data_IF_229155138620
#
_entry.id   IF_229155138620
#
_cell.length_a   1.000
_cell.length_b   1.000
_cell.length_c   1.000
_cell.angle_alpha   90.00
_cell.angle_beta   90.00
_cell.angle_gamma   90.00
#
_symmetry.space_group_name_H-M   'P 1'
#
loop_
_entity.id
_entity.type
_entity.pdbx_description
1 polymer ?
#
# COMPACT_ATOMS: atom_id res chain seq x y z
N UNK A 1 4.58 -13.33 13.53
CA UNK A 1 5.30 -13.72 12.48
C UNK A 1 6.03 -16.03 12.63
N UNK A 2 5.60 -16.32 11.56
CA UNK A 2 5.77 -17.15 11.41
C UNK A 2 6.84 -17.38 10.06
N UNK A 3 8.10 -18.01 10.64
CA UNK A 3 9.23 -18.04 9.83
C UNK A 3 8.91 -19.42 8.91
N UNK A 4 9.33 -19.76 7.71
CA UNK A 4 9.14 -20.52 6.65
C UNK A 4 8.19 -21.00 6.16
N UNK A 5 7.97 -22.01 5.10
CA UNK A 5 6.69 -22.30 4.51
C UNK A 5 5.21 -22.95 5.16
N UNK A 6 4.51 -21.91 5.19
CA UNK A 6 3.39 -22.64 6.23
C UNK A 6 1.90 -22.71 5.25
N UNK A 7 1.88 -23.52 3.95
CA UNK A 7 1.69 -23.43 2.92
C UNK A 7 0.28 -24.32 3.21
N UNK A 8 0.72 -25.31 4.06
CA UNK A 8 -0.63 -26.11 4.75
C UNK A 8 -1.41 -25.73 5.61
N UNK A 9 -1.43 -24.95 6.28
CA UNK A 9 -2.22 -24.39 7.41
C UNK A 9 -2.95 -23.24 6.98
N UNK A 10 -1.79 -22.26 5.82
CA UNK A 10 -2.52 -20.52 5.70
C UNK A 10 -2.60 -20.58 3.85
N UNK A 11 -3.14 -21.68 3.28
CA UNK A 11 -3.20 -21.95 2.18
C UNK A 11 -1.27 -21.15 0.75
N UNK A 12 -2.36 -20.99 0.18
CA UNK A 12 -1.09 -21.04 -1.79
C UNK A 12 -0.56 -19.67 -0.89
N UNK A 13 1.24 -19.69 -1.91
CA UNK A 13 1.92 -18.42 -1.49
C UNK A 13 2.76 -17.97 -0.59
N UNK A 14 2.51 -18.79 0.63
CA UNK A 14 3.52 -18.59 1.97
C UNK A 14 4.61 -19.66 1.84
N UNK A 15 5.48 -19.12 1.32
CA UNK A 15 6.72 -19.75 0.95
C UNK A 15 7.38 -19.59 1.85
N UNK A 16 8.10 -17.85 2.40
CA UNK A 16 9.20 -17.27 2.71
C UNK A 16 8.66 -16.90 4.44
N UNK A 17 7.62 -16.87 4.69
CA UNK A 17 6.73 -16.57 5.82
C UNK A 17 5.49 -16.33 5.84
N UNK A 18 4.78 -16.08 6.85
CA UNK A 18 3.47 -15.54 7.37
C UNK A 18 3.65 -14.26 8.44
N UNK A 19 2.92 -12.95 8.25
CA UNK A 19 2.99 -11.84 9.39
C UNK A 19 1.37 -12.48 9.31
N UNK A 20 1.08 -12.94 10.31
CA UNK A 20 -0.34 -12.91 10.65
C UNK A 20 -0.90 -11.29 12.14
N UNK A 21 -1.58 -10.65 12.03
CA UNK A 21 -2.18 -9.58 12.37
C UNK A 21 -3.14 -10.19 13.32
N UNK A 22 -3.58 -9.93 14.60
CA UNK A 22 -4.28 -10.28 15.81
C UNK A 22 -4.80 -8.58 16.00
N UNK A 23 -6.20 -8.28 15.96
CA UNK A 23 -6.40 -7.07 16.49
C UNK A 23 -7.07 -7.42 17.77
N UNK A 24 -6.95 -5.98 18.50
CA UNK A 24 -7.30 -6.43 20.05
C UNK A 24 -8.59 -6.80 20.25
N UNK A 25 -9.29 -7.25 20.97
CA UNK A 25 -11.17 -7.53 20.65
C UNK A 25 -12.11 -6.73 21.81
N UNK A 26 -13.04 -6.26 21.88
CA UNK A 26 -13.48 -5.54 23.12
C UNK A 26 -13.11 -6.70 24.40
N UNK A 27 -13.62 -5.13 25.54
CA UNK A 27 -13.42 -5.75 26.59
C UNK A 27 -14.06 -5.16 27.77
N UNK A 28 -14.80 -6.14 28.66
CA UNK A 28 -15.78 -5.78 30.05
C UNK A 28 -15.19 -4.76 30.18
N UNK A 29 -14.21 -3.76 30.38
CA UNK A 29 -14.17 -2.95 31.07
C UNK A 29 -14.22 -1.39 29.82
N UNK A 30 -13.91 -0.32 30.25
CA UNK A 30 -14.06 1.15 29.74
C UNK A 30 -12.54 1.20 29.44
N UNK A 31 -12.05 1.44 28.60
CA UNK A 31 -10.34 1.94 28.42
C UNK A 31 -10.51 2.38 26.88
N UNK A 32 -9.54 3.38 26.95
CA UNK A 32 -8.81 3.33 25.33
C UNK A 32 -7.78 4.60 25.58
N UNK A 33 -7.31 4.85 24.50
CA UNK A 33 -6.01 5.77 24.17
C UNK A 33 -6.17 6.28 23.14
N UNK A 34 -5.73 7.36 22.72
CA UNK A 34 -5.13 8.11 21.65
C UNK A 34 -3.65 8.71 21.52
N UNK A 35 -3.80 8.67 20.12
CA UNK A 35 -2.01 8.62 20.26
C UNK A 35 -2.08 9.40 19.17
N UNK A 36 -1.12 10.84 19.06
CA UNK A 36 -0.85 11.68 17.59
C UNK A 36 0.84 11.82 17.88
N UNK A 37 1.04 11.69 16.38
CA UNK A 37 2.82 11.56 15.89
C UNK A 37 3.14 12.49 15.12
N UNK A 38 3.80 13.21 15.24
CA UNK A 38 4.13 14.59 13.63
C UNK A 38 5.92 14.17 13.22
N UNK A 39 5.96 14.39 12.30
CA UNK A 39 7.32 13.81 11.98
C UNK A 39 7.79 15.10 10.87
N UNK A 40 8.66 14.89 9.54
CA UNK A 40 8.98 15.62 9.01
C UNK A 40 8.20 15.37 7.80
N UNK A 41 7.81 16.53 6.40
CA UNK A 41 7.31 16.33 5.47
C UNK A 41 5.95 16.15 5.83
N UNK A 42 5.87 17.07 6.75
CA UNK A 42 3.85 17.08 7.27
C UNK A 42 3.55 15.52 8.10
N UNK A 43 4.27 14.76 7.86
CA UNK A 43 3.84 13.66 8.38
C UNK A 43 2.99 13.53 9.78
N UNK A 44 1.40 13.29 9.91
CA UNK A 44 0.69 13.32 11.02
C UNK A 44 0.20 11.76 10.91
N UNK A 45 0.30 11.27 12.34
CA UNK A 45 -0.48 10.27 12.57
C UNK A 45 -1.31 9.97 13.63
N UNK A 46 -2.55 9.28 13.36
CA UNK A 46 -3.27 9.36 14.70
C UNK A 46 -3.84 7.80 14.69
N UNK A 47 -3.76 7.47 16.09
CA UNK A 47 -4.24 6.05 16.48
C UNK A 47 -5.38 6.70 17.71
N UNK A 48 -6.33 5.60 17.59
CA UNK A 48 -7.19 5.41 19.12
C UNK A 48 -8.02 4.90 18.87
N UNK A 49 -8.37 4.12 19.82
CA UNK A 49 -9.44 3.17 20.46
C UNK A 49 -10.18 3.18 21.98
N UNK A 50 -11.60 2.90 21.74
CA UNK A 50 -12.00 2.84 23.26
C UNK A 50 -12.60 1.55 23.31
N UNK A 51 -12.47 1.23 24.33
CA UNK A 51 -13.71 -0.34 24.80
C UNK A 51 -14.45 0.41 25.29
N UNK A 52 -15.74 -0.06 25.50
CA UNK A 52 -16.98 0.09 26.46
C UNK A 52 -18.43 -1.24 26.21
N UNK A 53 -18.20 -1.62 27.72
CA UNK A 53 -19.13 -2.54 27.93
C UNK A 53 -20.77 -1.86 27.65
N UNK A 54 -21.24 -2.82 27.14
CA UNK A 54 -22.85 -2.18 26.79
C UNK A 54 -23.71 -3.16 27.70
N UNK A 55 -23.44 -4.47 27.80
CA UNK A 55 -24.22 -4.57 28.68
C UNK A 55 -23.34 -5.70 29.49
N UNK A 56 -23.34 -6.27 30.87
CA UNK A 56 -22.22 -7.58 31.19
C UNK A 56 -21.99 -8.17 30.28
N UNK A 57 -22.55 -9.08 29.52
CA UNK A 57 -22.37 -9.91 27.98
C UNK A 57 -22.26 -9.36 26.70
N UNK A 58 -22.08 -7.92 27.15
CA UNK A 58 -21.62 -7.35 25.26
C UNK A 58 -20.91 -6.38 25.55
N UNK A 59 -19.80 -6.55 24.62
CA UNK A 59 -18.37 -5.44 24.87
C UNK A 59 -18.51 -4.95 23.20
N UNK A 60 -18.15 -3.48 23.16
CA UNK A 60 -18.03 -3.37 21.87
C UNK A 60 -16.42 -2.09 21.82
N UNK A 61 -15.81 -2.18 20.80
CA UNK A 61 -14.82 -1.87 20.96
C UNK A 61 -14.86 -0.73 19.18
N UNK A 62 -14.19 0.13 19.37
CA UNK A 62 -14.21 0.96 18.20
C UNK A 62 -12.07 1.37 18.01
N UNK A 63 -12.03 1.38 16.89
CA UNK A 63 -10.56 2.08 16.84
C UNK A 63 -10.40 2.53 15.19
N UNK A 64 -9.70 3.95 15.38
CA UNK A 64 -9.61 4.49 13.88
C UNK A 64 -8.20 4.71 14.61
N UNK A 65 -7.72 5.18 12.83
CA UNK A 65 -6.68 5.15 12.23
C UNK A 65 -6.40 6.32 11.00
N UNK A 66 -5.85 7.30 11.24
CA UNK A 66 -5.33 7.86 10.08
C UNK A 66 -3.40 8.69 9.82
N UNK A 67 -3.04 8.70 8.80
CA UNK A 67 -1.82 8.68 8.68
C UNK A 67 -2.03 9.92 7.03
N UNK A 68 -1.12 10.45 7.26
CA UNK A 68 -1.43 11.74 6.36
C UNK A 68 0.79 12.19 5.94
N UNK A 69 1.04 12.09 4.73
CA UNK A 69 2.21 12.47 4.52
C UNK A 69 2.81 13.33 3.77
N UNK A 70 3.24 14.62 3.71
CA UNK A 70 3.02 15.63 2.38
C UNK A 70 4.47 14.43 1.01
N UNK A 71 4.15 15.38 -0.04
CA UNK A 71 4.76 14.57 -1.23
C UNK A 71 6.84 14.61 -0.66
N UNK A 72 7.19 14.11 -1.42
CA UNK A 72 8.81 13.70 -1.46
C UNK A 72 9.57 13.78 -2.35
N UNK A 73 9.08 13.90 -3.37
CA UNK A 73 9.27 13.94 -4.90
C UNK A 73 8.68 15.57 -5.61
N UNK A 74 9.59 16.45 -6.04
CA UNK A 74 9.18 17.51 -6.66
C UNK A 74 9.06 17.30 -7.99
N UNK A 75 7.68 17.31 -8.75
CA UNK A 75 7.27 17.13 -10.10
C UNK A 75 7.60 19.13 -10.48
N UNK A 76 8.59 18.68 -11.53
CA UNK A 76 9.07 20.08 -12.42
C UNK A 76 8.80 20.70 -13.16
N UNK A 77 7.88 20.17 -13.82
CA UNK A 77 6.70 19.94 -15.02
C UNK A 77 5.93 21.01 -14.42
N UNK A 78 4.71 20.20 -13.94
CA UNK A 78 3.41 20.85 -13.11
C UNK A 78 4.11 21.74 -11.93
N UNK A 79 5.25 21.57 -11.12
CA UNK A 79 5.35 22.48 -9.66
C UNK A 79 4.86 21.46 -9.00
N UNK A 80 4.17 20.50 -8.67
CA UNK A 80 3.58 19.82 -7.69
C UNK A 80 4.19 19.36 -6.74
N UNK A 81 4.06 18.39 -5.47
CA UNK A 81 4.73 17.66 -5.17
C UNK A 81 4.20 15.92 -4.91
N UNK A 82 4.68 15.31 -5.26
CA UNK A 82 4.19 13.35 -5.31
C UNK A 82 4.71 12.72 -4.17
N UNK A 83 4.40 11.69 -4.51
CA UNK A 83 4.59 11.21 -3.40
C UNK A 83 4.52 11.10 -2.13
N UNK A 84 2.72 11.58 -2.19
CA UNK A 84 1.60 11.77 -1.08
C UNK A 84 1.43 10.50 -0.65
N UNK A 85 1.16 10.47 0.88
CA UNK A 85 0.44 9.10 1.55
C UNK A 85 -0.51 10.02 2.56
N UNK A 86 -2.34 9.65 1.82
CA UNK A 86 -3.30 9.69 2.86
C UNK A 86 -3.87 8.33 3.00
N UNK A 87 -4.29 8.00 4.39
CA UNK A 87 -4.54 6.41 4.72
C UNK A 87 -5.73 7.13 6.01
N UNK A 88 -6.52 6.28 5.82
CA UNK A 88 -7.81 6.13 6.90
C UNK A 88 -8.06 5.06 7.23
N UNK A 89 -8.61 4.64 8.43
CA UNK A 89 -8.76 3.24 8.34
C UNK A 89 -9.73 3.27 9.71
N UNK A 90 -10.99 2.67 10.37
CA UNK A 90 -11.80 2.69 11.16
C UNK A 90 -12.13 1.02 11.89
N UNK A 91 -12.16 0.90 12.59
CA UNK A 91 -12.87 -0.58 12.96
C UNK A 91 -14.10 -0.63 14.20
N UNK A 92 -15.08 -1.07 13.94
CA UNK A 92 -15.85 -1.33 14.87
C UNK A 92 -15.77 -3.23 15.42
N UNK A 93 -15.63 -3.43 16.52
CA UNK A 93 -15.98 -4.67 17.44
C UNK A 93 -17.21 -4.92 17.89
N UNK A 94 -17.60 -6.12 18.21
CA UNK A 94 -18.61 -6.31 19.15
C UNK A 94 -18.70 -7.82 19.14
N UNK A 95 -18.16 -8.43 20.90
CA UNK A 95 -18.22 -9.27 21.20
C UNK A 95 -19.53 -9.54 22.10
N UNK A 96 -20.54 -10.33 22.12
CA UNK A 96 -21.28 -11.06 22.46
C UNK A 96 -21.52 -12.63 23.82
N UNK A 97 -21.19 -12.71 24.90
CA UNK A 97 -21.07 -13.95 25.72
C UNK A 97 -22.60 -14.08 25.38
N UNK A 98 -22.37 -15.64 25.38
CA UNK A 98 -23.46 -16.70 25.30
C UNK A 98 -23.60 -17.68 26.13
N UNK A 99 -22.84 -17.70 27.14
CA UNK A 99 -22.56 -18.90 28.07
C UNK A 99 -22.09 -20.25 27.26
N UNK A 100 -20.83 -20.13 26.86
CA UNK A 100 -20.71 -21.35 26.68
C UNK A 100 -20.19 -21.33 25.10
N UNK A 101 -20.30 -20.30 24.75
CA UNK A 101 -19.90 -19.56 22.84
C UNK A 101 -19.95 -17.89 23.05
N UNK A 102 -19.30 -17.48 22.14
CA UNK A 102 -19.11 -15.67 22.07
C UNK A 102 -18.95 -16.20 20.18
N UNK A 103 -20.24 -14.87 20.10
CA UNK A 103 -20.71 -14.45 19.06
C UNK A 103 -19.17 -13.36 18.74
N UNK A 104 -18.81 -13.13 17.77
CA UNK A 104 -18.05 -11.80 17.14
C UNK A 104 -18.28 -11.46 16.14
N UNK A 105 -18.62 -9.89 15.93
CA UNK A 105 -18.57 -9.40 14.92
C UNK A 105 -17.69 -8.17 14.57
N UNK A 106 -17.15 -7.72 13.74
CA UNK A 106 -15.80 -7.11 13.30
C UNK A 106 -16.49 -6.31 11.40
N UNK A 107 -16.56 -5.20 11.93
CA UNK A 107 -16.67 -4.48 10.47
C UNK A 107 -15.62 -3.36 10.43
N UNK A 108 -14.87 -3.50 9.25
CA UNK A 108 -13.64 -2.36 9.27
C UNK A 108 -14.14 -1.64 7.59
N UNK A 109 -13.42 -0.81 7.66
CA UNK A 109 -13.78 0.27 6.84
C UNK A 109 -12.21 1.27 6.18
N UNK A 110 -11.48 0.99 5.18
CA UNK A 110 -10.17 1.82 4.79
C UNK A 110 -9.78 2.46 3.22
N UNK A 111 -9.51 3.16 3.55
CA UNK A 111 -9.64 3.94 2.66
C UNK A 111 -7.92 4.92 2.52
N UNK A 112 -7.14 4.98 1.46
CA UNK A 112 -6.26 5.05 0.91
C UNK A 112 -5.74 5.50 -0.17
N UNK A 113 -5.26 7.01 -0.69
CA UNK A 113 -5.05 7.76 -1.48
C UNK A 113 -3.69 8.09 -1.37
N UNK A 114 -2.87 7.96 -2.65
CA UNK A 114 -1.71 8.55 -2.49
C UNK A 114 -0.87 8.72 -3.97
N UNK A 115 -0.18 9.72 -4.07
CA UNK A 115 0.63 10.06 -5.49
C UNK A 115 2.00 9.06 -5.48
N UNK A 116 2.12 8.26 -4.93
CA UNK A 116 3.39 7.25 -4.91
C UNK A 116 4.11 7.05 -6.60
N UNK A 117 5.27 7.48 -6.55
CA UNK A 117 6.00 7.36 -7.56
C UNK A 117 6.64 5.98 -7.74
N UNK A 118 5.68 5.23 -8.62
CA UNK A 118 6.34 3.62 -9.09
C UNK A 118 7.60 3.50 -9.79
N UNK A 119 7.99 4.58 -10.22
CA UNK A 119 8.79 4.55 -11.18
C UNK A 119 10.26 5.75 -11.38
N UNK A 120 11.44 5.69 -10.86
CA UNK A 120 12.33 6.55 -11.29
C UNK A 120 13.10 6.98 -12.39
N UNK A 121 13.68 7.35 -13.01
CA UNK A 121 14.91 7.31 -14.10
C UNK A 121 15.97 7.13 -13.01
N UNK A 122 16.47 5.39 -13.29
CA UNK A 122 17.37 5.06 -13.33
C UNK A 122 18.76 5.93 -13.64
N UNK A 123 19.93 6.34 -13.14
CA UNK A 123 20.73 6.42 -13.14
C UNK A 123 22.03 5.31 -13.79
N UNK A 124 22.34 4.81 -14.65
CA UNK A 124 22.96 3.99 -15.56
C UNK A 124 24.45 3.84 -16.99
N UNK A 125 25.24 3.55 -16.80
CA UNK A 125 25.75 3.47 -18.00
C UNK A 125 25.06 2.90 -18.95
N UNK A 126 24.95 3.12 -19.78
CA UNK A 126 23.99 2.83 -21.12
C UNK A 126 24.81 1.70 -22.10
N UNK A 127 23.93 0.74 -22.47
CA UNK A 127 24.81 -0.14 -23.31
C UNK A 127 23.33 0.22 -24.11
N UNK A 128 23.55 -0.04 -25.56
CA UNK A 128 22.75 0.24 -26.72
C UNK A 128 21.96 -1.39 -27.19
N UNK A 129 22.35 -2.16 -26.47
CA UNK A 129 22.13 -3.66 -26.72
C UNK A 129 21.00 -4.01 -25.32
N UNK A 130 21.82 -4.22 -23.86
CA UNK A 130 21.35 -4.63 -23.16
C UNK A 130 20.79 -3.74 -21.97
N UNK A 131 20.24 -2.37 -22.20
CA UNK A 131 20.36 -0.97 -21.72
C UNK A 131 20.77 -0.94 -20.10
N UNK A 132 20.24 -0.49 -18.72
CA UNK A 132 21.13 0.13 -17.98
C UNK A 132 21.60 -1.19 -17.25
N UNK A 133 23.30 -0.61 -16.91
CA UNK A 133 23.87 -1.69 -16.20
C UNK A 133 23.19 -1.38 -14.62
N UNK A 134 22.89 -2.22 -13.67
CA UNK A 134 22.04 -1.64 -12.54
C UNK A 134 23.47 -1.78 -11.47
N UNK A 135 24.50 -1.74 -12.00
CA UNK A 135 26.00 -2.08 -10.66
C UNK A 135 26.46 -1.18 -11.04
N UNK A 136 26.45 -0.24 -12.43
CA UNK A 136 27.26 0.87 -12.58
C UNK A 136 26.37 2.34 -12.78
N UNK A 137 26.93 3.15 -11.45
CA UNK A 137 26.42 3.72 -11.12
C UNK A 137 27.58 5.19 -12.67
N UNK A 138 26.80 5.51 -13.50
CA UNK A 138 27.38 6.39 -14.67
C UNK A 138 27.05 7.53 -14.35
N UNK A 139 27.28 8.51 -15.38
CA UNK A 139 27.50 9.79 -15.32
C UNK A 139 25.80 9.61 -15.99
N UNK A 140 24.97 10.36 -16.03
CA UNK A 140 23.34 10.73 -16.38
C UNK A 140 23.39 10.61 -17.70
N UNK A 141 23.67 9.53 -18.52
CA UNK A 141 22.95 9.51 -20.15
C UNK A 141 21.70 9.83 -20.36
N UNK A 142 21.66 10.78 -21.45
CA UNK A 142 20.21 10.82 -21.91
C UNK A 142 19.57 10.15 -22.80
N UNK A 143 19.87 8.97 -22.88
CA UNK A 143 19.59 7.69 -23.78
C UNK A 143 18.83 6.39 -22.75
N UNK A 144 18.83 6.87 -21.47
CA UNK A 144 18.95 5.80 -20.42
C UNK A 144 17.45 5.59 -19.75
N UNK A 145 16.49 5.85 -20.65
CA UNK A 145 15.16 5.96 -20.27
C UNK A 145 15.09 4.60 -20.47
N UNK A 146 13.59 3.86 -19.63
CA UNK A 146 12.76 2.66 -20.02
C UNK A 146 12.32 2.81 -21.50
N UNK A 147 11.25 3.52 -21.58
CA UNK A 147 10.92 3.61 -22.31
C UNK A 147 11.84 3.95 -23.82
N UNK A 148 12.56 4.78 -23.47
CA UNK A 148 13.90 4.95 -24.67
C UNK A 148 14.64 3.55 -25.01
N UNK A 149 14.63 2.36 -23.87
CA UNK A 149 15.14 1.04 -24.37
C UNK A 149 13.73 -0.18 -25.44
N UNK A 150 12.67 0.20 -24.90
CA UNK A 150 11.66 -0.14 -25.33
C UNK A 150 11.73 0.64 -26.86
N UNK A 151 11.16 1.96 -26.91
CA UNK A 151 11.62 2.40 -28.14
C UNK A 151 12.19 1.93 -29.30
N UNK A 152 13.79 2.20 -28.25
CA UNK A 152 14.86 1.37 -29.71
C UNK A 152 14.47 0.12 -29.87
N UNK A 153 14.30 -0.58 -29.27
CA UNK A 153 13.73 -2.00 -29.35
C UNK A 153 12.77 -2.07 -30.76
N UNK A 154 11.74 -1.47 -30.57
CA UNK A 154 10.64 -0.91 -31.36
C UNK A 154 10.54 -0.63 -32.16
N UNK A 155 11.66 0.58 -32.40
CA UNK A 155 12.27 1.35 -33.80
C UNK A 155 13.32 0.01 -34.90
N UNK A 156 13.92 -0.79 -33.55
CA UNK A 156 14.34 -2.10 -34.47
C UNK A 156 13.68 -3.08 -35.34
N UNK A 157 12.71 -3.19 -34.65
CA UNK A 157 12.09 -4.36 -35.09
C UNK A 157 10.97 -4.03 -35.99
N UNK A 158 10.75 -2.26 -36.49
CA UNK A 158 9.77 -2.09 -37.52
C UNK A 158 10.25 -1.55 -38.65
N UNK A 159 11.38 -1.31 -38.46
CA UNK A 159 12.29 -0.65 -39.49
C UNK A 159 12.44 1.09 -39.35
N UNK A 160 11.87 1.45 -38.41
CA UNK A 160 11.67 2.87 -38.38
C UNK A 160 12.88 3.84 -37.99
N UNK A 161 13.42 4.61 -38.89
CA UNK A 161 15.17 5.17 -38.60
C UNK A 161 15.11 5.54 -37.12
N UNK A 162 16.17 4.99 -36.33
CA UNK A 162 16.35 4.92 -34.99
C UNK A 162 16.69 6.17 -34.58
N UNK A 163 16.93 7.00 -35.66
CA UNK A 163 16.98 8.76 -34.74
C UNK A 163 16.09 9.41 -34.24
N UNK A 164 14.80 9.45 -34.90
CA UNK A 164 13.70 10.10 -34.45
C UNK A 164 13.00 9.34 -33.43
N UNK A 165 12.87 8.52 -33.24
CA UNK A 165 12.40 7.59 -32.15
C UNK A 165 13.39 7.95 -30.74
N UNK A 166 14.52 8.21 -30.39
CA UNK A 166 15.73 8.16 -29.75
C UNK A 166 15.79 10.15 -29.49
N UNK A 167 15.29 11.00 -30.30
CA UNK A 167 15.47 11.88 -30.25
C UNK A 167 13.60 12.21 -29.72
N UNK A 168 12.97 12.08 -29.59
CA UNK A 168 11.42 11.89 -28.87
C UNK A 168 11.90 11.75 -27.46
N UNK A 169 12.81 10.99 -26.81
CA UNK A 169 13.03 10.27 -25.54
C UNK A 169 14.32 11.04 -25.00
N UNK A 170 15.28 11.22 -25.99
CA UNK A 170 16.58 11.77 -25.42
C UNK A 170 16.84 13.48 -25.03
N UNK A 171 15.67 14.21 -25.49
CA UNK A 171 15.33 15.66 -25.40
C UNK A 171 14.28 15.49 -24.31
N UNK A 172 13.37 15.01 -23.90
CA UNK A 172 13.03 14.70 -22.32
C UNK A 172 13.87 15.67 -20.86
N UNK A 173 13.30 16.23 -20.52
CA UNK A 173 13.78 17.18 -19.34
C UNK A 173 13.57 16.59 -18.31
N UNK A 174 14.87 16.31 -17.48
CA UNK A 174 15.29 15.17 -16.38
C UNK A 174 16.06 16.25 -15.56
N UNK A 175 16.02 15.82 -14.36
CA UNK A 175 16.58 16.07 -13.38
C UNK A 175 17.42 15.25 -12.59
N UNK A 176 19.13 15.88 -12.46
CA UNK A 176 19.93 14.89 -11.33
C UNK A 176 19.76 14.37 -10.37
N UNK A 177 18.92 15.31 -9.61
CA UNK A 177 18.10 14.95 -7.98
C UNK A 177 17.10 13.54 -8.35
N UNK A 178 16.97 12.76 -7.61
CA UNK A 178 16.47 11.96 -7.55
C UNK A 178 14.89 11.79 -6.78
N UNK A 179 15.02 13.33 -6.10
CA UNK A 179 13.61 13.49 -5.60
C UNK A 179 12.69 14.80 -6.23
N UNK A 180 13.18 15.26 -7.70
CA UNK A 180 12.71 15.50 -8.65
C UNK A 180 12.44 14.82 -9.95
N UNK A 181 11.22 15.27 -10.71
CA UNK A 181 10.89 14.34 -11.90
C UNK A 181 10.28 15.48 -13.31
N UNK A 182 9.82 15.14 -14.21
CA UNK A 182 9.14 15.74 -15.11
C UNK A 182 8.19 14.39 -15.41
N UNK A 183 6.84 14.97 -15.05
CA UNK A 183 5.79 14.21 -15.53
C UNK A 183 4.52 15.47 -16.21
N UNK A 184 3.80 14.86 -17.37
CA UNK A 184 2.94 15.62 -17.47
C UNK A 184 1.80 15.70 -16.91
N UNK A 185 1.38 14.98 -15.85
CA UNK A 185 0.43 14.15 -14.77
C UNK A 185 1.35 13.87 -13.77
N UNK A 186 0.14 14.21 -12.37
CA UNK A 186 0.84 13.28 -11.47
C UNK A 186 0.14 11.91 -11.15
N UNK A 187 0.65 10.77 -10.48
CA UNK A 187 0.31 9.74 -10.49
C UNK A 187 -0.66 9.44 -9.55
N UNK A 188 -1.58 9.10 -9.97
CA UNK A 188 -2.66 8.83 -8.50
C UNK A 188 -3.38 7.32 -8.03
N UNK A 189 -3.48 6.93 -7.26
CA UNK A 189 -3.78 5.38 -6.43
C UNK A 189 -4.63 5.88 -5.48
N UNK A 190 -5.82 5.23 -5.39
CA UNK A 190 -7.06 5.40 -5.00
C UNK A 190 -7.22 4.01 -4.49
N UNK A 191 -7.49 3.49 -3.59
CA UNK A 191 -8.29 2.26 -3.18
C UNK A 191 -9.15 2.17 -1.55
N UNK A 192 -10.12 1.91 -1.93
CA UNK A 192 -11.27 1.64 -0.70
C UNK A 192 -11.43 0.24 -0.54
N UNK A 193 -11.66 -0.38 0.60
CA UNK A 193 -11.89 -1.78 1.05
C UNK A 193 -12.53 -1.39 2.36
N UNK A 194 -13.77 -2.64 2.53
CA UNK A 194 -14.72 -3.01 3.47
C UNK A 194 -14.26 -4.52 3.75
N UNK A 195 -15.03 -4.43 4.81
CA UNK A 195 -14.26 -5.96 5.51
C UNK A 195 -15.59 -6.50 6.51
N UNK A 196 -16.54 -6.78 6.58
CA UNK A 196 -17.41 -7.56 7.82
C UNK A 196 -17.22 -8.91 7.91
N UNK A 197 -17.02 -9.45 9.12
CA UNK A 197 -16.89 -10.68 9.78
C UNK A 197 -17.60 -11.02 10.95
N UNK A 198 -18.50 -12.16 10.69
CA UNK A 198 -19.18 -12.97 11.94
C UNK A 198 -18.43 -14.22 11.77
N UNK A 199 -17.71 -14.35 13.26
CA UNK A 199 -17.85 -15.57 14.12
C UNK A 199 -18.24 -15.74 15.16
N UNK A 200 -18.71 -17.49 15.14
CA UNK A 200 -19.14 -17.99 16.15
C UNK A 200 -17.72 -18.92 16.67
N UNK A 201 -17.83 -18.77 18.08
CA UNK A 201 -16.86 -20.01 18.73
C UNK A 201 -17.58 -20.61 19.71
N UNK A 202 -17.58 -21.77 19.78
CA UNK A 202 -18.14 -22.55 20.82
C UNK A 202 -16.95 -23.29 21.73
N UNK A 203 -16.69 -23.14 22.85
CA UNK A 203 -15.95 -23.93 23.90
C UNK A 203 -16.75 -24.78 24.38
N UNK A 204 -15.62 -26.36 24.43
CA UNK A 204 -16.30 -27.37 24.87
C UNK A 204 -15.22 -28.52 25.20
N UNK A 205 -15.09 -29.27 25.86
CA UNK A 205 -14.56 -30.10 26.58
C UNK A 205 -13.14 -30.90 25.71
N UNK A 206 -14.32 -31.44 24.20
CA UNK A 206 -13.36 -31.62 23.21
C UNK A 206 -12.35 -30.84 22.05
N UNK A 207 -12.50 -29.73 23.08
CA UNK A 207 -11.80 -28.72 21.95
C UNK A 207 -13.23 -27.62 21.35
N UNK A 208 -12.59 -26.37 20.91
CA UNK A 208 -13.61 -25.79 20.20
C UNK A 208 -13.50 -25.60 18.68
N UNK A 209 -15.03 -25.17 18.16
CA UNK A 209 -15.57 -25.27 17.59
C UNK A 209 -15.97 -23.65 16.62
N UNK A 210 -14.98 -23.41 15.65
CA UNK A 210 -15.18 -22.22 15.07
C UNK A 210 -15.90 -22.37 13.99
N UNK A 211 -16.60 -21.20 14.01
CA UNK A 211 -17.26 -20.83 12.40
C UNK A 211 -17.29 -19.38 12.55
N UNK A 212 -16.87 -19.10 11.03
CA UNK A 212 -16.27 -17.92 10.51
C UNK A 212 -17.11 -17.28 8.77
N UNK A 213 -17.85 -16.70 8.96
CA UNK A 213 -18.03 -15.95 7.34
C UNK A 213 -17.96 -14.57 7.63
N UNK A 214 -16.76 -13.69 6.27
CA UNK A 214 -16.53 -12.72 5.91
C UNK A 214 -16.81 -12.39 4.73
N UNK A 215 -17.40 -11.10 4.43
CA UNK A 215 -17.94 -10.14 3.49
C UNK A 215 -16.87 -9.13 3.29
N UNK A 216 -16.02 -9.29 1.66
CA UNK A 216 -15.34 -8.35 1.79
C UNK A 216 -15.64 -7.24 0.20
N UNK A 217 -15.52 -6.26 0.46
CA UNK A 217 -15.34 -5.66 -1.20
C UNK A 217 -14.11 -4.26 -1.38
N UNK A 218 -14.01 -4.67 -2.30
CA UNK A 218 -12.85 -3.51 -2.75
C UNK A 218 -12.49 -3.22 -4.05
N UNK A 219 -12.03 -2.05 -4.15
CA UNK A 219 -11.78 -0.46 -5.33
C UNK A 219 -10.81 -0.66 -5.41
N UNK A 220 -9.99 -0.08 -6.41
CA UNK A 220 -8.58 0.50 -6.60
C UNK A 220 -9.16 0.74 -7.78
N UNK A 221 -8.21 2.14 -8.06
CA UNK A 221 -7.70 2.38 -9.34
C UNK A 221 -6.40 3.45 -9.05
N UNK A 222 -5.63 2.75 -9.90
CA UNK A 222 -4.27 3.42 -10.59
C UNK A 222 -3.97 4.24 -11.54
N UNK A 223 -3.49 5.37 -11.48
CA UNK A 223 -2.87 5.84 -13.13
C UNK A 223 -1.54 6.53 -12.80
N UNK A 224 -0.84 6.08 -13.63
CA UNK A 224 0.49 6.26 -13.84
C UNK A 224 0.81 6.75 -14.98
N UNK A 225 2.14 7.55 -15.09
CA UNK A 225 2.56 8.37 -16.27
C UNK A 225 3.77 7.02 -16.94
N UNK A 226 3.43 6.58 -17.75
CA UNK A 226 4.30 5.58 -18.40
C UNK A 226 5.18 5.58 -19.51
N UNK A 227 5.32 7.45 -20.20
CA UNK A 227 6.35 7.42 -21.06
C UNK A 227 7.62 8.52 -20.65
N UNK A 228 7.57 8.03 -19.37
CA UNK A 228 9.68 8.96 -18.68
C UNK A 228 10.79 8.63 -19.05
#
# INVERSE_FOLDING_TARGET
ILAGPQGTLYGRNVTGGLLNVITARPTGDTSGYAKMQYGKLGQTRLSSAINFPITDNVAARFAYGSFVQDGTVKNLHLGTEIDTRDATGARVSVDVDLDGSVLQFTHEAQSFEDSRLNWASQYCAKDMLLGCDPTVKGEYNTGAHYAGTIGAAFGFLTFMQPSKLTDLYANSPRSDDLNETYQDFDPDRYQDATMSTIEWIQTRESGDLKVKYSYQTFEAEHTDDNDK
#
